data_IF_120973651951
#
_entry.id   IF_120973651951
#
_cell.length_a   1.000
_cell.length_b   1.000
_cell.length_c   1.000
_cell.angle_alpha   90.00
_cell.angle_beta   90.00
_cell.angle_gamma   90.00
#
_symmetry.space_group_name_H-M   'P 1'
#
loop_
_entity.id
_entity.type
_entity.pdbx_description
1 polymer ?
#
# COMPACT_ATOMS: atom_id res chain seq x y z
N UNK A 1 10.54 -28.79 -12.19
CA UNK A 1 10.34 -29.20 -11.26
C UNK A 1 11.11 -28.47 -10.43
N UNK A 2 11.59 -28.26 -9.52
CA UNK A 2 12.87 -28.18 -8.47
C UNK A 2 13.42 -26.64 -8.52
N UNK A 3 12.62 -25.46 -8.86
CA UNK A 3 12.68 -24.13 -8.91
C UNK A 3 12.20 -23.68 -7.36
N UNK A 4 12.83 -22.66 -6.85
CA UNK A 4 11.84 -21.95 -5.87
C UNK A 4 11.89 -20.66 -5.72
N UNK A 5 10.72 -19.93 -5.91
CA UNK A 5 10.66 -18.56 -6.30
C UNK A 5 10.74 -17.50 -4.54
N UNK A 6 11.59 -17.07 -4.28
CA UNK A 6 11.40 -15.64 -3.31
C UNK A 6 11.03 -14.40 -3.75
N UNK A 7 10.31 -13.72 -2.66
CA UNK A 7 9.97 -12.54 -2.29
C UNK A 7 10.46 -11.80 -1.48
N UNK A 8 11.56 -10.92 -2.15
CA UNK A 8 11.91 -9.80 -1.12
C UNK A 8 11.22 -8.58 -1.16
N UNK A 9 11.02 -7.86 0.07
CA UNK A 9 10.74 -6.73 0.28
C UNK A 9 11.67 -5.78 0.74
N UNK A 10 12.10 -4.57 -0.25
CA UNK A 10 13.37 -3.53 0.16
C UNK A 10 12.32 -2.00 0.18
N UNK A 11 13.62 -1.73 1.28
CA UNK A 11 12.83 0.09 1.49
C UNK A 11 11.98 -0.10 2.84
N UNK A 12 10.61 1.08 2.58
CA UNK A 12 9.63 1.02 3.67
C UNK A 12 9.74 2.55 3.93
N UNK A 13 9.13 2.70 5.11
CA UNK A 13 9.15 4.73 5.68
C UNK A 13 10.52 4.49 6.46
N UNK A 14 11.54 3.75 6.51
CA UNK A 14 12.59 3.82 7.42
C UNK A 14 13.92 3.66 6.32
N UNK A 15 13.51 3.62 5.34
CA UNK A 15 14.60 3.86 4.14
C UNK A 15 14.35 4.21 2.56
N UNK A 16 13.54 5.50 2.30
CA UNK A 16 12.69 5.98 1.27
C UNK A 16 13.69 6.05 0.15
N UNK A 17 14.69 6.36 0.25
CA UNK A 17 16.30 6.00 -0.87
C UNK A 17 16.47 5.39 -1.46
N UNK A 18 15.93 4.23 -0.98
CA UNK A 18 16.17 3.22 -2.03
C UNK A 18 15.36 3.51 -3.47
N UNK A 19 14.67 4.06 -3.34
CA UNK A 19 14.08 4.36 -4.85
C UNK A 19 15.09 5.34 -5.77
N UNK A 20 15.99 5.56 -5.32
CA UNK A 20 17.32 5.70 -6.45
C UNK A 20 17.77 4.73 -6.64
N UNK A 21 17.75 3.56 -6.25
CA UNK A 21 18.78 2.73 -6.93
C UNK A 21 18.74 1.66 -7.71
N UNK A 22 19.79 1.77 -9.14
CA UNK A 22 19.28 0.80 -10.05
C UNK A 22 18.98 -0.77 -9.56
N UNK A 23 18.42 -1.46 -11.00
CA UNK A 23 18.28 -2.78 -10.23
C UNK A 23 19.25 -3.20 -10.04
N UNK A 24 20.12 -3.52 -10.76
CA UNK A 24 21.98 -3.60 -10.38
C UNK A 24 21.96 -3.88 -8.89
N UNK A 25 21.61 -2.72 -8.58
CA UNK A 25 22.29 -2.63 -6.66
C UNK A 25 21.07 -3.06 -5.73
N UNK A 26 20.04 -2.88 -6.38
CA UNK A 26 18.93 -3.86 -5.56
C UNK A 26 19.30 -4.92 -5.25
N UNK A 27 19.28 -5.56 -6.58
CA UNK A 27 19.45 -7.51 -6.76
C UNK A 27 20.92 -7.72 -5.70
N UNK A 28 22.08 -6.73 -6.05
CA UNK A 28 23.42 -7.24 -5.13
C UNK A 28 22.98 -6.84 -3.46
N UNK A 29 21.93 -6.03 -3.31
CA UNK A 29 21.78 -5.70 -1.77
C UNK A 29 20.60 -6.93 -1.64
N UNK A 30 20.02 -7.23 -2.15
CA UNK A 30 19.03 -8.26 -1.80
C UNK A 30 19.89 -9.80 -1.68
N UNK A 31 20.75 -9.97 -2.63
CA UNK A 31 21.33 -11.34 -2.42
C UNK A 31 22.61 -11.17 -1.58
N UNK A 32 23.32 -9.95 -0.88
CA UNK A 32 24.11 -10.05 0.10
C UNK A 32 22.85 -10.36 1.28
N UNK A 33 21.64 -9.59 1.59
CA UNK A 33 20.79 -10.03 2.47
C UNK A 33 20.23 -11.61 2.39
N UNK A 34 20.30 -12.45 1.49
CA UNK A 34 19.42 -13.66 1.30
C UNK A 34 20.70 -14.44 1.50
N UNK A 35 21.96 -14.11 1.58
CA UNK A 35 23.05 -14.80 1.62
C UNK A 35 23.68 -14.92 3.42
N UNK A 36 23.17 -13.72 3.85
CA UNK A 36 23.36 -13.14 5.70
C UNK A 36 22.08 -14.25 6.06
N UNK A 37 20.71 -14.37 5.83
CA UNK A 37 19.69 -14.69 6.91
C UNK A 37 19.78 -16.57 6.43
N UNK A 38 19.38 -16.33 4.76
CA UNK A 38 18.97 -18.03 4.51
C UNK A 38 20.68 -18.63 3.79
N UNK A 39 21.48 -18.36 4.03
CA UNK A 39 22.80 -18.91 3.50
C UNK A 39 23.15 -19.10 1.91
N UNK A 40 21.65 -18.49 0.85
CA UNK A 40 21.24 -18.52 -0.05
C UNK A 40 23.02 -17.90 -1.29
N UNK A 41 23.69 -18.60 -1.39
CA UNK A 41 24.77 -17.84 -2.64
C UNK A 41 24.80 -18.21 -4.21
N UNK A 42 23.97 -18.99 -4.85
CA UNK A 42 23.75 -19.53 -5.96
C UNK A 42 22.82 -17.99 -6.55
N UNK A 43 23.57 -17.58 -7.85
CA UNK A 43 22.37 -16.67 -8.78
C UNK A 43 21.44 -17.19 -9.18
N UNK A 44 20.21 -16.48 -9.28
CA UNK A 44 19.17 -16.66 -9.43
C UNK A 44 18.62 -16.54 -11.04
N UNK A 45 17.97 -18.13 -11.59
CA UNK A 45 17.63 -18.02 -12.74
C UNK A 45 17.06 -16.79 -13.34
N UNK A 46 15.91 -16.11 -12.91
CA UNK A 46 16.07 -14.98 -12.90
C UNK A 46 15.19 -13.66 -11.75
N UNK A 47 15.53 -12.76 -12.07
CA UNK A 47 14.67 -11.90 -11.52
C UNK A 47 13.79 -10.52 -12.09
N UNK A 48 12.92 -9.94 -11.37
CA UNK A 48 11.70 -9.18 -11.48
C UNK A 48 11.61 -7.88 -9.96
N UNK A 49 11.67 -6.81 -10.40
CA UNK A 49 12.02 -6.11 -9.59
C UNK A 49 11.12 -4.95 -9.76
N UNK A 50 10.08 -4.76 -8.69
CA UNK A 50 8.95 -3.78 -8.86
C UNK A 50 8.90 -2.60 -7.73
N UNK A 51 9.25 -1.58 -8.65
CA UNK A 51 9.39 -0.56 -7.86
C UNK A 51 7.66 0.39 -7.54
N UNK A 52 7.75 0.48 -5.83
CA UNK A 52 6.32 1.13 -5.69
C UNK A 52 6.66 2.44 -4.76
N UNK A 53 6.91 3.93 -5.65
CA UNK A 53 7.28 4.98 -4.86
C UNK A 53 6.55 5.35 -3.66
N UNK A 54 4.96 5.01 -3.65
CA UNK A 54 3.99 5.17 -2.57
C UNK A 54 3.17 4.19 -2.52
N UNK A 55 3.74 2.72 -1.90
CA UNK A 55 3.67 1.61 -1.95
C UNK A 55 2.50 1.95 -0.53
N UNK A 56 2.57 1.94 0.59
CA UNK A 56 1.31 1.77 1.46
C UNK A 56 1.20 3.35 1.99
N UNK A 57 0.10 4.01 2.20
CA UNK A 57 0.16 4.83 3.72
C UNK A 57 0.71 4.82 4.83
N UNK A 58 0.89 5.81 5.12
CA UNK A 58 1.63 5.81 6.19
C UNK A 58 0.82 6.23 7.62
N UNK A 59 0.06 5.50 8.22
CA UNK A 59 -0.86 6.10 9.51
C UNK A 59 0.11 6.61 10.78
N UNK A 60 0.09 8.06 10.39
CA UNK A 60 1.13 8.30 11.52
C UNK A 60 0.10 9.15 12.33
N UNK A 61 0.75 9.37 13.66
CA UNK A 61 0.12 9.53 15.12
C UNK A 61 -1.12 11.21 14.58
N UNK A 62 -2.04 11.14 14.99
CA UNK A 62 -3.48 12.00 14.50
C UNK A 62 -4.28 11.49 13.09
N UNK A 63 -3.67 10.48 12.69
CA UNK A 63 -4.92 10.11 11.04
C UNK A 63 -5.95 9.94 11.96
N UNK A 64 -6.24 9.75 13.18
CA UNK A 64 -8.30 9.60 13.54
C UNK A 64 -8.97 10.87 13.17
N UNK A 65 -7.77 11.34 13.87
CA UNK A 65 -8.59 12.95 13.80
C UNK A 65 -8.20 13.51 12.60
N UNK A 66 -7.07 13.48 12.07
CA UNK A 66 -7.57 13.86 10.23
C UNK A 66 -8.75 13.35 9.46
N UNK A 67 -9.32 11.99 9.70
CA UNK A 67 -10.25 11.57 9.34
C UNK A 67 -11.41 11.89 9.59
N UNK A 68 -11.71 12.44 11.10
CA UNK A 68 -12.73 13.04 11.64
C UNK A 68 -13.28 14.30 10.80
N UNK A 69 -12.14 15.21 10.95
CA UNK A 69 -12.31 16.32 10.21
C UNK A 69 -12.62 16.39 8.46
N UNK A 70 -11.92 15.43 7.98
CA UNK A 70 -12.37 15.14 6.38
C UNK A 70 -13.87 14.47 6.58
N UNK A 71 -14.10 13.85 7.53
CA UNK A 71 -15.45 13.75 7.12
C UNK A 71 -16.92 14.22 7.40
N UNK A 72 -16.16 15.47 8.54
CA UNK A 72 -16.87 16.84 9.13
C UNK A 72 -17.02 17.89 7.80
N UNK A 73 -15.80 18.30 6.88
CA UNK A 73 -15.60 18.71 5.79
C UNK A 73 -16.46 18.33 4.67
N UNK A 74 -16.12 16.54 4.22
CA UNK A 74 -16.90 16.49 3.24
C UNK A 74 -18.76 16.35 3.37
N UNK A 75 -19.16 16.30 4.76
CA UNK A 75 -20.88 16.47 4.90
C UNK A 75 -20.98 18.26 4.71
N UNK A 76 -20.11 18.97 4.79
CA UNK A 76 -20.71 20.12 4.31
C UNK A 76 -20.89 20.15 2.59
N UNK A 77 -20.05 18.98 1.56
CA UNK A 77 -20.07 18.94 0.86
C UNK A 77 -21.27 17.50 0.13
N UNK A 78 -22.50 18.10 -0.41
CA UNK A 78 -23.53 17.16 -0.56
C UNK A 78 -23.39 16.40 -1.58
N UNK A 79 -23.45 14.89 -1.90
CA UNK A 79 -22.54 14.04 -3.10
C UNK A 79 -21.24 13.92 -2.52
N UNK A 80 -20.35 14.22 -2.02
CA UNK A 80 -18.91 14.16 -1.81
C UNK A 80 -18.88 13.13 -1.12
N UNK A 81 -18.32 11.84 -1.82
CA UNK A 81 -18.29 10.75 -0.43
C UNK A 81 -16.85 10.14 -1.31
N UNK A 82 -15.80 9.67 -0.01
CA UNK A 82 -14.45 9.13 -0.24
C UNK A 82 -14.22 7.81 0.24
N UNK A 83 -13.24 7.21 -0.45
CA UNK A 83 -13.20 5.75 0.15
C UNK A 83 -11.44 5.57 -0.14
N UNK A 84 -10.94 4.05 0.17
CA UNK A 84 -9.38 3.85 0.06
C UNK A 84 -8.70 3.56 0.66
N UNK A 85 -7.34 2.63 0.55
CA UNK A 85 -6.53 2.34 1.39
C UNK A 85 -6.01 3.96 2.48
N UNK A 86 -6.21 5.01 1.77
CA UNK A 86 -5.23 6.19 2.58
C UNK A 86 -6.69 6.55 3.77
N UNK A 87 -7.81 5.80 4.17
CA UNK A 87 -8.60 6.35 5.05
C UNK A 87 -8.97 5.36 6.21
N UNK A 88 -9.52 4.09 5.40
CA UNK A 88 -10.33 3.18 6.17
C UNK A 88 -9.90 1.66 6.79
N UNK A 89 -8.55 1.96 6.53
CA UNK A 89 -7.34 0.69 6.63
C UNK A 89 -6.92 0.83 5.18
N UNK A 90 -5.43 -0.13 5.47
CA UNK A 90 -4.69 -0.37 4.36
C UNK A 90 -5.00 -1.47 3.83
N UNK A 91 -5.37 -2.89 3.85
CA UNK A 91 -5.15 -4.06 3.92
C UNK A 91 -6.59 -4.15 2.78
N UNK A 92 -6.69 -5.10 1.65
CA UNK A 92 -7.40 -5.09 0.78
C UNK A 92 -8.90 -5.72 1.47
N UNK A 93 -8.78 -6.24 2.25
CA UNK A 93 -10.39 -6.76 3.38
C UNK A 93 -11.25 -5.18 3.62
N UNK A 94 -10.01 -4.53 4.55
CA UNK A 94 -10.48 -2.37 4.68
C UNK A 94 -11.19 -2.39 3.70
N UNK A 95 -10.45 -1.98 2.56
CA UNK A 95 -10.60 -1.27 1.28
C UNK A 95 -11.76 -1.75 0.74
N UNK A 96 -12.25 -2.93 1.11
CA UNK A 96 -13.86 -4.04 0.08
C UNK A 96 -14.66 -3.36 1.34
N UNK A 97 -14.43 -3.58 2.62
CA UNK A 97 -15.51 -3.56 3.85
C UNK A 97 -15.94 -1.41 3.13
N UNK A 98 -14.94 -0.83 3.21
CA UNK A 98 -15.36 0.64 3.73
C UNK A 98 -15.80 0.75 1.99
N UNK A 99 -15.70 0.88 0.99
CA UNK A 99 -16.21 0.67 -0.28
C UNK A 99 -17.36 0.29 -0.09
N UNK A 100 -17.99 -1.03 0.06
CA UNK A 100 -19.05 -1.45 -0.03
C UNK A 100 -19.96 -0.38 1.02
N UNK A 101 -19.71 0.33 1.89
CA UNK A 101 -19.96 1.16 3.04
C UNK A 101 -20.49 2.58 2.14
N UNK A 102 -19.42 2.84 1.68
CA UNK A 102 -19.62 3.78 0.64
C UNK A 102 -20.65 3.79 -0.22
N UNK A 103 -20.15 2.78 -1.44
CA UNK A 103 -21.43 3.03 -1.86
C UNK A 103 -23.03 2.67 -1.25
N UNK A 104 -23.58 2.19 -0.75
CA UNK A 104 -24.45 1.93 0.15
C UNK A 104 -25.26 3.26 -0.08
N UNK A 105 -23.69 4.51 0.97
CA UNK A 105 -24.46 5.73 0.73
C UNK A 105 -24.78 6.74 -0.23
N UNK A 106 -23.56 6.59 -1.31
CA UNK A 106 -24.16 6.81 -2.10
C UNK A 106 -25.31 6.93 -2.91
N UNK A 107 -25.74 5.46 -3.13
CA UNK A 107 -26.71 4.95 -3.44
C UNK A 107 -28.00 5.69 -2.58
N UNK A 108 -27.73 5.51 -1.94
CA UNK A 108 -29.02 6.27 -1.16
C UNK A 108 -29.52 7.98 -0.90
N UNK A 109 -27.96 8.65 -0.91
CA UNK A 109 -28.09 9.68 -1.24
C UNK A 109 -28.48 10.25 -2.78
N UNK A 110 -28.52 9.22 -4.06
CA UNK A 110 -28.94 9.46 -5.26
C UNK A 110 -30.62 8.87 -5.32
N UNK A 111 -30.66 7.91 -4.37
CA UNK A 111 -31.94 7.55 -5.09
C UNK A 111 -32.92 8.87 -3.98
N UNK A 112 -32.47 8.97 -2.95
CA UNK A 112 -33.58 10.47 -2.01
C UNK A 112 -33.35 12.06 -3.10
N UNK A 113 -32.43 12.26 -4.14
CA UNK A 113 -32.93 13.32 -4.77
C UNK A 113 -33.60 12.91 -6.42
N UNK A 114 -34.39 11.72 -6.56
CA UNK A 114 -35.01 11.67 -7.27
C UNK A 114 -36.48 11.95 -6.66
#
# INVERSE_FOLDING_TARGET
EGHVLLRSMLGGATWPEVMSLSEAEVKRRVMADLKTVMGITEEPDFVRIYPHPRAIPQYRTGHAARLAALEERAAACPGFFFTGNAFFGVGINDCVRASKEVAERVFKFLVKRK
#
